data_IF_877057798292
#
_entry.id   IF_877057798292
#
_cell.length_a   1.000
_cell.length_b   1.000
_cell.length_c   1.000
_cell.angle_alpha   90.00
_cell.angle_beta   90.00
_cell.angle_gamma   90.00
#
_symmetry.space_group_name_H-M   'P 1'
#
loop_
_entity.id
_entity.type
_entity.pdbx_description
1 polymer ?
#
# COMPACT_ATOMS: atom_id res chain seq x y z
N UNK A 1 -3.50 14.42 -5.10
CA UNK A 1 -4.92 14.85 -4.21
C UNK A 1 -5.86 15.11 -5.01
N UNK A 2 -6.85 14.20 -5.27
CA UNK A 2 -7.86 14.14 -6.01
C UNK A 2 -9.12 14.89 -6.10
N UNK A 3 -9.00 15.22 -4.46
CA UNK A 3 -9.75 16.61 -4.24
C UNK A 3 -9.40 18.14 -4.71
N UNK A 4 -8.32 18.15 -5.22
CA UNK A 4 -6.99 18.97 -5.65
C UNK A 4 -7.26 19.45 -6.71
N UNK A 5 -6.97 18.54 -7.25
CA UNK A 5 -7.12 18.59 -8.96
C UNK A 5 -8.75 18.89 -9.54
N UNK A 6 -9.56 18.67 -8.34
CA UNK A 6 -10.94 18.87 -9.04
C UNK A 6 -11.66 19.92 -8.54
N UNK A 7 -11.04 20.63 -7.48
CA UNK A 7 -10.98 21.72 -6.91
C UNK A 7 -10.73 22.77 -7.54
N UNK A 8 -9.41 23.00 -8.33
CA UNK A 8 -8.22 23.67 -9.25
C UNK A 8 -8.80 23.26 -10.60
N UNK A 9 -9.78 22.38 -10.88
CA UNK A 9 -10.00 22.24 -12.34
C UNK A 9 -8.47 21.81 -12.97
N UNK A 10 -7.37 21.18 -12.85
CA UNK A 10 -6.64 21.10 -13.26
C UNK A 10 -6.28 20.42 -14.76
N UNK A 11 -7.20 19.57 -14.88
CA UNK A 11 -7.59 18.57 -15.90
C UNK A 11 -7.85 19.96 -17.22
N UNK A 12 -8.76 20.83 -16.88
CA UNK A 12 -8.71 21.93 -17.83
C UNK A 12 -7.69 23.23 -18.13
N UNK A 13 -6.91 22.92 -17.36
CA UNK A 13 -5.30 23.43 -17.26
C UNK A 13 -4.26 22.62 -18.29
N UNK A 14 -4.55 21.30 -18.99
CA UNK A 14 -4.11 21.05 -19.52
C UNK A 14 -3.08 19.40 -18.33
N UNK A 15 -3.60 19.22 -17.04
CA UNK A 15 -3.10 18.34 -15.94
C UNK A 15 -3.76 17.03 -16.82
N UNK A 16 -2.82 16.06 -17.63
CA UNK A 16 -3.09 14.82 -17.94
C UNK A 16 -2.05 13.98 -17.52
N UNK A 17 -2.72 12.57 -16.25
CA UNK A 17 -1.88 12.34 -15.79
C UNK A 17 -2.35 10.45 -16.30
N UNK A 18 -1.33 9.96 -16.96
CA UNK A 18 -1.03 8.63 -17.80
C UNK A 18 -0.62 7.54 -16.45
N UNK A 19 -1.46 6.27 -16.22
CA UNK A 19 -1.24 5.37 -15.10
C UNK A 19 -0.15 4.66 -15.68
N UNK A 20 0.47 4.21 -14.87
CA UNK A 20 1.37 3.00 -15.02
C UNK A 20 1.08 2.04 -15.58
N UNK A 21 1.31 1.02 -16.68
CA UNK A 21 0.44 -0.35 -16.98
C UNK A 21 1.58 -1.01 -16.05
N UNK A 22 2.49 -1.04 -15.40
CA UNK A 22 3.65 -2.00 -14.69
C UNK A 22 3.57 -1.12 -13.36
N UNK A 23 4.01 -1.25 -12.15
CA UNK A 23 4.05 -1.08 -11.11
C UNK A 23 5.34 -1.80 -10.75
N UNK A 24 6.30 -2.67 -11.12
CA UNK A 24 7.18 -3.01 -10.50
C UNK A 24 7.92 -3.92 -11.88
N UNK A 25 9.25 -3.45 -12.26
CA UNK A 25 10.24 -4.46 -13.26
C UNK A 25 11.25 -4.52 -12.10
N UNK A 26 11.76 -6.05 -11.62
CA UNK A 26 12.97 -6.05 -10.85
C UNK A 26 13.54 -7.38 -11.59
N UNK A 27 14.68 -6.59 -12.41
CA UNK A 27 15.90 -8.14 -12.95
C UNK A 27 16.56 -8.27 -12.31
N UNK A 28 17.37 -9.68 -11.90
CA UNK A 28 18.15 -10.46 -11.48
C UNK A 28 18.82 -10.35 -12.33
N UNK A 29 20.78 -10.96 -11.31
CA UNK A 29 21.99 -11.16 -12.05
C UNK A 29 21.82 -12.22 -13.24
N UNK A 30 20.80 -13.07 -13.26
CA UNK A 30 20.91 -14.67 -13.49
C UNK A 30 20.05 -14.53 -15.12
N UNK A 31 19.27 -13.00 -15.19
CA UNK A 31 18.24 -12.83 -16.69
C UNK A 31 17.20 -13.15 -16.22
N UNK A 32 16.82 -14.02 -15.03
CA UNK A 32 15.40 -14.23 -14.45
C UNK A 32 14.65 -12.23 -14.65
N UNK A 33 13.81 -12.14 -13.81
CA UNK A 33 13.24 -10.78 -13.67
C UNK A 33 11.40 -11.41 -13.02
N UNK A 34 11.45 -9.95 -12.21
CA UNK A 34 10.06 -10.03 -11.94
C UNK A 34 9.36 -8.62 -12.36
N UNK A 35 7.99 -9.15 -12.91
CA UNK A 35 6.86 -7.59 -13.60
C UNK A 35 5.61 -7.93 -13.01
N UNK A 36 5.44 -7.12 -12.45
CA UNK A 36 4.15 -6.69 -12.02
C UNK A 36 3.39 -5.71 -12.05
N UNK A 37 2.04 -6.09 -12.63
CA UNK A 37 1.08 -5.02 -13.22
C UNK A 37 -0.15 -5.03 -12.40
N UNK A 38 -1.41 -4.57 -12.56
CA UNK A 38 -2.69 -4.28 -12.27
C UNK A 38 -3.42 -6.04 -12.55
N UNK A 39 -3.12 -6.62 -13.46
CA UNK A 39 -3.85 -8.12 -13.71
C UNK A 39 -3.12 -9.07 -12.80
N UNK A 40 -4.46 -9.41 -11.95
CA UNK A 40 -4.25 -10.28 -11.53
C UNK A 40 -3.65 -11.64 -12.08
N UNK A 41 -3.93 -12.22 -12.98
CA UNK A 41 -3.59 -13.35 -13.66
C UNK A 41 -2.22 -13.40 -14.12
N UNK A 42 -2.02 -12.31 -14.71
CA UNK A 42 -0.53 -11.99 -15.16
C UNK A 42 0.08 -11.99 -14.14
N UNK A 43 0.05 -11.26 -12.87
CA UNK A 43 0.68 -11.64 -11.83
C UNK A 43 0.81 -12.64 -11.20
N UNK A 44 0.21 -13.39 -10.87
CA UNK A 44 0.26 -15.18 -10.72
C UNK A 44 0.70 -15.65 -11.56
N UNK A 45 0.66 -15.63 -13.09
CA UNK A 45 1.89 -16.65 -13.31
C UNK A 45 3.07 -15.99 -13.64
N UNK A 46 3.73 -14.62 -13.12
CA UNK A 46 4.70 -14.08 -13.09
C UNK A 46 5.82 -14.69 -11.60
N UNK A 47 4.44 -14.82 -10.62
CA UNK A 47 5.36 -15.02 -9.94
C UNK A 47 5.21 -16.52 -9.89
N UNK A 48 3.92 -17.79 -10.20
CA UNK A 48 4.40 -18.82 -10.10
C UNK A 48 5.93 -19.52 -11.30
N UNK A 49 6.47 -18.57 -12.06
CA UNK A 49 8.07 -18.85 -12.89
C UNK A 49 8.38 -18.51 -12.07
N UNK A 50 9.03 -17.79 -10.45
CA UNK A 50 9.83 -17.70 -9.73
C UNK A 50 9.29 -18.90 -8.20
N UNK A 51 8.36 -18.75 -7.84
CA UNK A 51 7.51 -19.50 -7.07
C UNK A 51 5.62 -19.90 -6.83
N UNK A 52 5.50 -21.30 -7.16
CA UNK A 52 4.27 -21.47 -7.14
C UNK A 52 3.88 -21.18 -5.43
N UNK A 53 4.36 -21.18 -4.28
CA UNK A 53 4.05 -20.64 -3.38
C UNK A 53 3.76 -19.04 -3.64
N UNK A 54 4.55 -18.38 -3.53
CA UNK A 54 4.55 -16.99 -3.35
C UNK A 54 3.68 -16.52 -4.49
N UNK A 55 3.20 -17.18 -5.43
CA UNK A 55 2.03 -17.04 -6.31
C UNK A 55 0.81 -16.85 -5.88
N UNK A 56 0.34 -18.55 -4.81
CA UNK A 56 -1.13 -18.29 -4.44
C UNK A 56 -0.75 -17.51 -3.19
N UNK A 57 0.43 -17.01 -1.89
CA UNK A 57 0.43 -16.53 -1.12
C UNK A 57 0.39 -14.36 -1.67
N UNK A 58 0.15 -14.05 -2.99
CA UNK A 58 0.61 -13.11 -3.50
C UNK A 58 -0.96 -12.06 -3.32
N UNK A 59 -1.92 -13.21 -3.57
CA UNK A 59 -3.55 -12.58 -3.35
C UNK A 59 -3.95 -12.19 -2.33
N UNK A 60 -4.23 -13.03 -1.13
CA UNK A 60 -4.31 -13.35 0.24
C UNK A 60 -3.55 -12.04 0.73
N UNK A 61 -2.32 -11.41 0.09
CA UNK A 61 -1.15 -10.85 1.03
C UNK A 61 -1.75 -9.39 0.76
N UNK A 62 -2.38 -9.15 -0.61
CA UNK A 62 -2.54 -7.83 -1.10
C UNK A 62 -4.48 -7.73 -0.18
N UNK A 63 -5.30 -8.87 -0.59
CA UNK A 63 -6.66 -8.24 0.44
C UNK A 63 -6.16 -8.06 1.49
N UNK A 64 -5.18 -8.07 2.69
CA UNK A 64 -4.72 -7.83 4.03
C UNK A 64 -4.62 -6.25 3.41
N UNK A 65 -3.48 -5.83 2.83
CA UNK A 65 -3.07 -4.83 2.39
C UNK A 65 -4.59 -3.63 2.27
N UNK A 66 -5.22 -3.84 1.37
CA UNK A 66 -6.26 -3.55 0.74
C UNK A 66 -7.06 -3.05 1.58
N UNK A 67 -7.64 -4.10 2.70
CA UNK A 67 -8.48 -3.95 4.03
C UNK A 67 -7.80 -3.16 4.70
N UNK A 68 -6.87 -2.86 5.02
CA UNK A 68 -5.79 -1.86 6.03
C UNK A 68 -5.16 -0.49 5.52
N UNK A 69 -5.64 -0.79 4.11
CA UNK A 69 -5.56 0.76 3.50
C UNK A 69 -7.24 1.62 3.64
N UNK A 70 -7.76 0.84 3.27
CA UNK A 70 -9.10 1.36 3.34
C UNK A 70 -9.36 1.78 5.10
N UNK A 71 -9.43 1.17 5.46
CA UNK A 71 -9.29 1.82 6.89
C UNK A 71 -8.95 2.85 7.46
N UNK A 72 -7.80 3.00 6.46
CA UNK A 72 -6.64 3.81 6.92
C UNK A 72 -7.19 5.29 6.08
N UNK A 73 -7.81 4.79 5.04
CA UNK A 73 -8.61 6.05 4.20
C UNK A 73 -9.82 6.80 4.88
N UNK A 74 -10.49 5.31 5.62
CA UNK A 74 -11.97 5.74 6.37
C UNK A 74 -11.45 6.61 7.24
N UNK A 75 -9.66 6.91 7.68
CA UNK A 75 -9.22 7.76 9.33
C UNK A 75 -8.82 9.24 8.56
N UNK A 76 -8.22 9.04 7.47
CA UNK A 76 -7.16 9.76 7.55
C UNK A 76 -8.18 11.32 7.39
N UNK A 77 -9.46 11.35 7.15
CA UNK A 77 -9.96 12.69 7.20
C UNK A 77 -10.70 12.73 8.05
N UNK A 78 -10.55 12.27 9.46
CA UNK A 78 -11.10 12.72 11.10
C UNK A 78 -10.32 13.12 11.55
N UNK A 79 -10.70 14.26 12.36
CA UNK A 79 -9.96 14.94 13.38
C UNK A 79 -9.45 13.71 14.70
N UNK A 80 -8.37 13.11 15.15
CA UNK A 80 -7.96 12.05 16.19
C UNK A 80 -8.65 13.05 17.20
N UNK A 81 -9.16 11.99 18.00
CA UNK A 81 -9.91 12.48 19.84
C UNK A 81 -8.49 12.46 20.43
N UNK A 82 -8.46 13.78 21.37
CA UNK A 82 -7.38 14.29 22.38
C UNK A 82 -7.54 13.18 23.44
N UNK A 83 -6.11 13.29 24.09
CA UNK A 83 -6.32 12.46 24.94
C UNK A 83 -6.67 13.77 26.74
N UNK A 84 -7.70 13.14 27.35
CA UNK A 84 -7.86 13.98 28.32
C UNK A 84 -8.79 14.90 27.62
N UNK A 85 -10.01 14.41 26.91
CA UNK A 85 -10.67 15.45 25.85
C UNK A 85 -11.86 15.01 26.69
N UNK A 86 -12.87 16.16 26.09
CA UNK A 86 -14.28 16.13 26.87
C UNK A 86 -15.13 14.59 25.84
N UNK A 87 -16.66 14.62 26.62
CA UNK A 87 -17.87 13.44 26.16
C UNK A 87 -17.80 14.05 24.09
N UNK A 88 -17.32 14.51 23.75
CA UNK A 88 -17.02 14.79 22.29
C UNK A 88 -15.93 13.94 21.97
N UNK A 89 -14.38 13.55 22.49
CA UNK A 89 -13.62 12.79 21.96
C UNK A 89 -13.83 11.92 22.27
N UNK A 90 -14.41 11.56 23.43
CA UNK A 90 -15.09 9.69 23.85
C UNK A 90 -15.93 9.41 22.58
N UNK A 91 -16.79 9.80 22.24
CA UNK A 91 -17.26 9.47 20.92
C UNK A 91 -16.81 9.30 19.89
N UNK A 92 -15.86 10.41 19.53
CA UNK A 92 -14.79 10.46 18.50
C UNK A 92 -14.00 8.75 18.48
N UNK A 93 -13.40 8.97 19.84
CA UNK A 93 -12.41 7.58 19.96
C UNK A 93 -13.22 6.11 19.94
N UNK A 94 -15.09 6.13 20.37
CA UNK A 94 -15.64 5.08 20.12
C UNK A 94 -15.87 4.61 18.68
N UNK A 95 -16.15 5.48 18.04
CA UNK A 95 -16.22 5.78 16.92
C UNK A 95 -15.34 5.19 16.01
N UNK A 96 -13.86 5.63 16.24
CA UNK A 96 -12.64 4.72 15.58
C UNK A 96 -12.51 3.65 16.03
N UNK A 97 -12.83 3.21 17.03
CA UNK A 97 -12.21 2.08 17.74
C UNK A 97 -13.61 0.92 17.41
N UNK A 98 -14.84 1.49 16.71
CA UNK A 98 -15.89 0.54 16.10
C UNK A 98 -15.05 0.46 14.46
N UNK A 99 -14.81 1.12 14.04
CA UNK A 99 -13.94 0.82 12.29
C UNK A 99 -12.63 0.13 12.91
N UNK A 100 -12.17 -0.32 13.50
CA UNK A 100 -11.31 -0.84 14.11
C UNK A 100 -11.76 -2.81 14.21
N UNK A 101 -12.77 -2.24 15.32
CA UNK A 101 -13.34 -3.77 15.44
C UNK A 101 -14.58 -4.53 14.18
N UNK A 102 -14.57 -3.66 13.20
CA UNK A 102 -15.44 -4.52 11.78
C UNK A 102 -14.23 -4.72 10.81
N UNK A 103 -13.07 -4.67 11.35
CA UNK A 103 -12.12 -5.27 11.04
C UNK A 103 -11.79 -7.06 10.89
N UNK A 104 -12.72 -7.44 12.07
CA UNK A 104 -12.69 -8.60 12.86
C UNK A 104 -10.88 -9.00 13.58
N UNK A 105 -11.14 -9.85 13.99
CA UNK A 105 -10.20 -10.64 14.85
C UNK A 105 -8.33 -10.65 13.85
N UNK A 106 -9.24 -11.21 13.04
CA UNK A 106 -7.37 -11.42 12.11
C UNK A 106 -7.36 -9.87 11.02
N UNK A 107 -7.97 -9.29 10.99
CA UNK A 107 -7.73 -7.87 10.67
C UNK A 107 -7.15 -6.90 11.53
N UNK A 108 -7.74 -6.77 12.62
CA UNK A 108 -6.92 -6.25 14.16
C UNK A 108 -5.71 -6.58 14.18
N UNK A 109 -5.35 -8.45 13.91
CA UNK A 109 -3.96 -8.58 14.16
C UNK A 109 -3.05 -8.03 13.12
N UNK A 110 -3.57 -8.37 11.98
CA UNK A 110 -3.47 -7.72 10.79
C UNK A 110 -2.13 -6.26 10.84
N UNK A 111 -3.59 -5.43 11.69
CA UNK A 111 -3.25 -3.97 11.94
C UNK A 111 -2.25 -4.06 12.52
N UNK A 112 -2.12 -4.25 14.06
CA UNK A 112 -0.80 -4.64 14.68
C UNK A 112 0.47 -4.80 14.30
N UNK A 113 0.23 -6.13 13.29
CA UNK A 113 1.75 -6.35 12.67
C UNK A 113 2.10 -5.35 12.05
N UNK A 114 1.24 -4.81 10.99
CA UNK A 114 2.12 -3.96 10.34
C UNK A 114 2.16 -2.50 11.10
N UNK A 115 1.78 -2.32 11.78
CA UNK A 115 2.32 -1.21 12.63
C UNK A 115 3.14 -1.60 13.47
N UNK A 116 3.52 -2.69 14.16
CA UNK A 116 4.74 -2.64 14.88
C UNK A 116 5.78 -3.93 14.52
N UNK A 117 5.17 -4.78 13.53
CA UNK A 117 6.61 -5.57 12.96
C UNK A 117 7.45 -4.71 11.73
N UNK A 118 8.77 -4.96 11.23
CA UNK A 118 9.20 -4.74 9.83
C UNK A 118 8.65 -5.13 9.06
N UNK A 119 8.74 -4.61 7.78
CA UNK A 119 8.45 -5.07 6.71
C UNK A 119 9.59 -6.52 6.20
N UNK A 120 10.67 -6.30 6.65
CA UNK A 120 11.34 -7.48 6.06
C UNK A 120 10.76 -8.68 6.72
N UNK A 121 10.03 -8.78 8.67
CA UNK A 121 10.00 -9.85 8.56
C UNK A 121 8.17 -9.80 7.98
N UNK A 122 7.62 -8.90 7.45
CA UNK A 122 6.63 -9.67 7.02
C UNK A 122 6.53 -10.47 5.58
N UNK A 123 7.67 -9.67 5.27
CA UNK A 123 7.95 -9.97 3.97
C UNK A 123 8.38 -11.85 3.89
N UNK A 124 9.34 -11.59 4.39
CA UNK A 124 9.99 -13.14 4.95
C UNK A 124 8.95 -14.41 5.34
N UNK A 125 8.28 -13.71 6.27
CA UNK A 125 7.16 -14.52 6.94
C UNK A 125 5.95 -15.23 5.95
N UNK A 126 5.87 -14.14 4.61
CA UNK A 126 4.93 -14.26 3.68
C UNK A 126 5.37 -15.06 2.04
N UNK A 127 6.38 -14.70 1.55
CA UNK A 127 7.50 -15.18 0.52
C UNK A 127 8.61 -15.91 0.79
N UNK A 128 9.21 -16.85 0.12
CA UNK A 128 10.21 -17.34 0.18
C UNK A 128 10.92 -16.96 -0.88
N UNK A 129 10.84 -16.43 -2.00
CA UNK A 129 11.55 -16.50 -2.89
C UNK A 129 12.26 -14.61 -2.90
N UNK A 130 13.62 -14.63 -2.94
CA UNK A 130 14.12 -13.27 -2.56
C UNK A 130 14.31 -12.13 -3.05
N UNK A 131 13.62 -12.01 -4.83
CA UNK A 131 13.34 -11.39 -5.81
C UNK A 131 12.16 -10.91 -5.84
N UNK A 132 11.33 -11.94 -5.11
CA UNK A 132 9.67 -11.30 -4.72
C UNK A 132 10.17 -10.11 -3.78
N UNK A 133 10.87 -10.70 -2.30
CA UNK A 133 11.06 -9.97 -1.04
C UNK A 133 11.48 -9.01 -1.29
N UNK A 134 12.81 -8.81 -2.18
CA UNK A 134 13.25 -7.34 -2.89
C UNK A 134 12.26 -6.55 -3.49
N UNK A 135 11.92 -7.02 -4.60
CA UNK A 135 10.79 -6.49 -5.21
C UNK A 135 9.58 -5.06 -4.71
N UNK A 136 9.24 -6.34 -3.38
CA UNK A 136 8.02 -5.43 -2.54
C UNK A 136 8.70 -4.48 -1.29
N UNK A 137 9.66 -5.29 -0.82
CA UNK A 137 10.59 -4.36 0.27
C UNK A 137 11.00 -2.66 0.07
N UNK A 138 11.06 -2.83 -1.52
CA UNK A 138 11.61 -1.96 -2.12
C UNK A 138 10.49 -0.32 -1.86
N UNK A 139 9.27 -0.99 -1.62
CA UNK A 139 8.49 0.55 -0.78
C UNK A 139 8.15 0.59 0.06
N UNK A 140 8.87 -0.46 0.60
CA UNK A 140 9.31 -0.43 2.44
C UNK A 140 10.04 0.86 2.85
N UNK A 141 11.03 1.03 1.83
CA UNK A 141 11.85 2.05 1.99
C UNK A 141 12.50 3.22 1.08
N UNK A 142 11.24 3.35 0.13
CA UNK A 142 10.70 4.48 -1.01
C UNK A 142 10.22 5.19 0.27
N UNK A 143 11.37 6.62 0.26
CA UNK A 143 10.75 7.82 1.12
C UNK A 143 10.89 7.74 3.11
N UNK A 144 11.74 6.13 3.07
CA UNK A 144 11.76 6.07 4.57
C UNK A 144 13.21 5.99 4.81
N UNK A 145 13.90 6.52 5.35
CA UNK A 145 15.21 6.77 5.42
C UNK A 145 15.68 5.51 7.02
N UNK A 146 14.96 3.87 6.47
CA UNK A 146 15.26 3.17 7.86
C UNK A 146 15.34 1.84 6.94
N UNK A 147 16.11 0.91 7.87
CA UNK A 147 16.28 -0.56 7.25
C UNK A 147 14.90 -1.17 7.21
N UNK A 148 14.91 -1.78 6.11
CA UNK A 148 13.34 -2.70 6.03
C UNK A 148 13.23 -3.89 6.98
N UNK A 149 14.43 -4.05 7.40
CA UNK A 149 14.46 -4.79 8.96
C UNK A 149 13.88 -3.88 10.14
N UNK A 150 13.89 -2.28 9.92
CA UNK A 150 13.73 -2.16 11.57
C UNK A 150 11.77 -1.91 12.11
N UNK A 151 11.81 -2.33 13.27
CA UNK A 151 10.76 -2.22 13.57
C UNK A 151 9.32 -0.76 13.18
N UNK A 152 8.01 -1.72 12.73
CA UNK A 152 7.45 -0.65 12.38
C UNK A 152 7.68 0.23 11.02
N UNK A 153 8.60 -0.31 10.33
CA UNK A 153 9.02 -0.25 8.89
C UNK A 153 7.65 -0.70 8.06
N UNK A 154 6.86 -1.53 8.50
CA UNK A 154 6.17 -2.41 7.76
C UNK A 154 4.88 -1.19 7.03
N UNK A 155 4.35 -0.27 8.06
CA UNK A 155 3.57 0.53 7.82
C UNK A 155 3.80 1.36 6.63
N UNK A 156 4.88 1.35 6.00
CA UNK A 156 5.49 2.42 4.79
C UNK A 156 4.87 1.51 3.54
N UNK A 157 4.76 0.18 4.20
CA UNK A 157 4.36 -1.26 2.50
C UNK A 157 2.76 -0.50 2.55
N UNK A 158 2.08 -0.23 3.41
CA UNK A 158 0.33 0.40 3.37
C UNK A 158 0.40 2.14 2.93
N UNK A 159 1.25 2.57 2.98
CA UNK A 159 1.85 4.02 2.43
C UNK A 159 1.47 3.91 0.52
N UNK A 160 2.63 3.07 0.27
CA UNK A 160 2.58 2.73 -1.10
C UNK A 160 1.09 2.45 -1.69
N UNK A 161 0.52 1.65 -1.25
CA UNK A 161 -1.07 1.57 -1.88
C UNK A 161 -2.14 2.09 -1.28
N UNK A 162 -1.71 3.25 -0.34
CA UNK A 162 -2.47 4.08 -0.22
C UNK A 162 -3.20 5.30 -1.40
N UNK A 163 -2.20 5.66 -2.58
CA UNK A 163 -2.73 6.52 -3.71
C UNK A 163 -3.40 6.24 -4.44
N UNK A 164 -4.11 7.34 -5.02
CA UNK A 164 -4.92 7.35 -6.14
C UNK A 164 -5.16 7.75 -7.32
N UNK A 165 -5.23 7.42 -8.80
CA UNK A 165 -4.91 8.15 -10.05
C UNK A 165 -6.46 7.47 -11.07
N UNK A 166 -6.67 9.04 -11.12
CA UNK A 166 -7.89 8.71 -12.12
C UNK A 166 -8.90 7.82 -11.59
N UNK A 167 -9.03 7.88 -9.96
CA UNK A 167 -10.34 7.24 -9.52
C UNK A 167 -9.45 5.72 -9.78
N UNK A 168 -8.51 5.26 -9.19
CA UNK A 168 -8.06 3.94 -10.01
C UNK A 168 -7.17 4.02 -8.36
N UNK A 169 -7.75 3.36 -7.25
CA UNK A 169 -6.84 2.59 -6.14
C UNK A 169 -5.91 1.94 -6.46
N UNK A 170 -4.52 2.29 -5.76
CA UNK A 170 -3.59 1.58 -6.04
C UNK A 170 -2.37 2.05 -6.51
N UNK A 171 -2.71 3.19 -7.53
CA UNK A 171 -2.40 3.37 -9.15
C UNK A 171 -1.62 4.10 -8.63
N UNK A 172 -0.23 3.97 -9.77
CA UNK A 172 0.61 5.14 -9.97
C UNK A 172 1.10 5.77 -10.94
N UNK A 173 0.93 6.92 -11.71
CA UNK A 173 0.81 7.62 -12.61
C UNK A 173 1.95 8.82 -13.11
N UNK A 174 2.09 9.15 -14.24
CA UNK A 174 2.83 10.07 -14.86
C UNK A 174 2.11 11.58 -15.08
N UNK A 175 1.79 12.34 -14.56
CA UNK A 175 2.11 13.79 -15.29
C UNK A 175 2.85 13.92 -16.63
N UNK A 176 1.59 13.82 -17.43
CA UNK A 176 2.75 14.19 -19.27
C UNK A 176 3.46 15.74 -18.79
N UNK A 177 4.69 15.77 -19.17
CA UNK A 177 4.98 17.34 -19.50
C UNK A 177 6.44 16.90 -17.88
N UNK A 178 5.64 15.99 -16.77
CA UNK A 178 6.24 16.25 -15.40
C UNK A 178 5.75 17.21 -14.46
N UNK A 179 6.31 17.19 -13.20
CA UNK A 179 5.86 17.69 -12.25
C UNK A 179 5.75 19.31 -12.48
N UNK A 180 6.09 19.74 -13.02
CA UNK A 180 6.96 21.80 -13.91
C UNK A 180 6.52 21.94 -15.36
N UNK A 181 5.39 21.62 -15.75
CA UNK A 181 4.84 21.31 -16.80
C UNK A 181 3.46 22.16 -16.40
#
# INVERSE_FOLDING_TARGET
>A
SPKIIAEMALERHGLKIIIRPMAYFAPAPDGRYLLLGRDKAENHAALARLSAKDAEAYGPYNDKLDRLVDLLRAMLGKTPPNAGGGLRDIVAALAMGNDVRKLGLHGQRDLLDFFAKSAGDILDTTFENDLVKGALGFDAITGNYGSPYTPGSAYVLLHHVFGEVNGVKGAWGHAIGGMGA
#
